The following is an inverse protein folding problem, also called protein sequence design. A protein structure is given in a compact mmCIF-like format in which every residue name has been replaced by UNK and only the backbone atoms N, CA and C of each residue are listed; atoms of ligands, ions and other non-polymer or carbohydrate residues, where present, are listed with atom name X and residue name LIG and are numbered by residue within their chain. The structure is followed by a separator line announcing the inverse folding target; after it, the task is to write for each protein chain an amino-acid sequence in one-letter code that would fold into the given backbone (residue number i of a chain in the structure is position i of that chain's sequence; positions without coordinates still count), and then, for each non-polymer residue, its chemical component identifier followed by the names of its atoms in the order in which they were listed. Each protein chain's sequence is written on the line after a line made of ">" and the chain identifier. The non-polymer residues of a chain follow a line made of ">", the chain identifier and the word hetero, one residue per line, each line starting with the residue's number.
data_IF_912748098545
#
_entry.id   IF_912748098545
#
_cell.length_a   1.000
_cell.length_b   1.000
_cell.length_c   1.000
_cell.angle_alpha   90.00
_cell.angle_beta   90.00
_cell.angle_gamma   90.00
#
_symmetry.space_group_name_H-M   'P 1'
#
loop_
_entity.id
_entity.type
_entity.pdbx_description
1 polymer ?
#
# COMPACT_ATOMS: atom_id res chain seq x y z
N UNK A 1 63.30 19.89 -23.96
CA UNK A 1 63.23 20.34 -25.36
C UNK A 1 61.55 20.72 -25.16
N UNK A 2 61.31 21.85 -26.39
CA UNK A 2 59.89 22.10 -26.63
C UNK A 2 59.13 21.44 -27.11
N UNK A 3 57.57 20.99 -26.68
CA UNK A 3 56.85 20.52 -27.63
C UNK A 3 56.56 21.07 -29.41
N UNK A 4 56.62 20.30 -30.11
CA UNK A 4 56.08 20.95 -31.26
C UNK A 4 55.17 21.23 -31.09
N UNK A 5 54.59 22.36 -32.41
CA UNK A 5 53.54 22.86 -32.74
C UNK A 5 52.84 21.52 -33.11
N UNK A 6 52.76 20.45 -33.99
CA UNK A 6 51.68 19.31 -34.14
C UNK A 6 51.21 18.87 -32.39
N UNK A 7 52.33 18.19 -31.74
CA UNK A 7 52.12 17.69 -30.30
C UNK A 7 50.91 18.80 -29.67
N UNK A 8 51.26 19.59 -29.50
CA UNK A 8 50.50 21.22 -28.78
C UNK A 8 48.75 20.72 -29.16
N UNK A 9 49.02 20.74 -30.86
CA UNK A 9 47.33 20.63 -31.47
C UNK A 9 47.01 19.52 -31.21
N UNK A 10 47.45 18.19 -31.31
CA UNK A 10 46.75 17.26 -31.37
C UNK A 10 46.46 17.37 -29.50
N UNK A 11 47.45 17.03 -28.62
CA UNK A 11 46.94 17.32 -27.10
C UNK A 11 45.49 18.54 -27.08
N UNK A 12 45.39 19.87 -27.60
CA UNK A 12 44.25 20.38 -27.49
C UNK A 12 42.80 19.42 -28.19
N UNK A 13 43.48 18.92 -29.31
CA UNK A 13 42.41 18.19 -29.77
C UNK A 13 41.73 16.92 -28.79
N UNK A 14 42.44 15.81 -27.80
CA UNK A 14 42.64 15.15 -27.57
C UNK A 14 41.63 15.90 -26.05
N UNK A 15 42.19 17.00 -25.34
CA UNK A 15 41.18 17.66 -24.20
C UNK A 15 40.00 17.95 -25.09
N UNK A 16 39.62 18.65 -26.07
CA UNK A 16 38.50 19.14 -26.32
C UNK A 16 37.44 17.38 -26.39
N UNK A 17 38.25 16.87 -27.29
CA UNK A 17 36.80 15.53 -27.70
C UNK A 17 37.06 14.73 -26.01
N UNK A 18 37.98 14.46 -24.87
CA UNK A 18 37.63 14.08 -23.77
C UNK A 18 36.27 15.09 -23.13
N UNK A 19 36.27 16.22 -23.71
CA UNK A 19 35.50 17.22 -22.58
C UNK A 19 33.90 17.31 -23.82
N UNK A 20 34.09 16.70 -24.90
CA UNK A 20 32.69 16.39 -25.08
C UNK A 20 31.87 15.11 -25.22
N UNK A 21 32.90 14.19 -24.67
CA UNK A 21 32.24 12.92 -24.22
C UNK A 21 31.96 13.36 -22.66
N UNK A 22 32.55 13.92 -21.92
CA UNK A 22 32.03 13.81 -20.52
C UNK A 22 30.90 14.88 -20.41
N UNK A 23 30.74 15.92 -21.16
CA UNK A 23 29.65 16.81 -21.13
C UNK A 23 28.21 15.84 -21.60
N UNK A 24 28.24 15.14 -22.28
CA UNK A 24 27.28 13.82 -23.16
C UNK A 24 26.72 12.97 -21.70
N UNK A 25 27.97 12.27 -21.14
CA UNK A 25 27.82 10.96 -20.45
C UNK A 25 27.22 12.05 -18.87
N UNK A 26 27.45 13.12 -18.60
CA UNK A 26 26.88 13.62 -17.46
C UNK A 26 25.12 14.00 -17.89
N UNK A 27 24.98 14.18 -19.00
CA UNK A 27 23.58 14.90 -20.09
C UNK A 27 23.12 13.47 -19.82
N UNK A 28 23.71 12.25 -20.10
CA UNK A 28 22.68 11.05 -20.44
C UNK A 28 22.68 10.71 -18.90
N UNK A 29 23.33 10.74 -18.04
CA UNK A 29 22.87 10.09 -16.68
C UNK A 29 21.99 10.92 -15.81
N UNK A 30 22.08 12.24 -16.03
CA UNK A 30 21.37 13.10 -15.62
C UNK A 30 20.02 12.85 -16.22
N UNK A 31 19.90 12.96 -17.02
CA UNK A 31 18.94 12.35 -17.60
C UNK A 31 17.46 10.96 -17.32
N UNK A 32 18.45 10.01 -17.21
CA UNK A 32 18.38 8.71 -16.63
C UNK A 32 17.64 9.23 -15.04
N UNK A 33 18.37 9.72 -14.61
CA UNK A 33 18.14 9.76 -13.18
C UNK A 33 16.67 10.74 -12.99
N UNK A 34 16.94 11.93 -13.68
CA UNK A 34 15.33 12.33 -13.78
C UNK A 34 14.16 11.82 -14.11
N UNK A 35 14.05 10.80 -15.31
CA UNK A 35 13.42 9.53 -15.67
C UNK A 35 12.63 8.83 -14.08
N UNK A 36 13.79 8.03 -13.95
CA UNK A 36 13.83 7.15 -12.78
C UNK A 36 13.21 7.74 -11.94
N UNK A 37 13.15 9.15 -11.12
CA UNK A 37 12.91 9.93 -10.04
C UNK A 37 11.37 9.89 -10.29
N UNK A 38 11.05 10.23 -11.67
CA UNK A 38 9.76 10.57 -11.96
C UNK A 38 8.63 9.29 -11.93
N UNK A 39 9.25 8.22 -12.52
CA UNK A 39 8.57 6.57 -12.63
C UNK A 39 8.25 6.45 -11.38
N UNK A 40 9.28 6.05 -10.28
CA UNK A 40 9.23 5.75 -8.78
C UNK A 40 8.30 6.40 -8.25
N UNK A 41 8.52 8.39 -8.27
CA UNK A 41 7.17 8.80 -7.16
C UNK A 41 5.83 8.55 -8.56
N UNK A 42 5.92 8.66 -9.27
CA UNK A 42 4.61 8.03 -9.71
C UNK A 42 3.73 6.80 -9.77
N UNK A 43 4.27 5.40 -9.18
CA UNK A 43 4.54 4.51 -8.57
C UNK A 43 3.86 4.43 -7.30
N UNK A 44 4.76 5.20 -6.73
CA UNK A 44 4.35 5.41 -5.50
C UNK A 44 2.86 6.41 -5.02
N UNK A 45 2.64 7.19 -5.97
CA UNK A 45 1.48 8.10 -5.98
C UNK A 45 0.12 6.63 -6.33
N UNK A 46 0.49 6.53 -7.01
CA UNK A 46 -0.76 4.82 -7.46
C UNK A 46 -0.79 4.05 -6.38
N UNK A 47 -0.02 3.55 -5.73
CA UNK A 47 0.27 2.66 -4.49
C UNK A 47 -0.95 3.49 -3.41
N UNK A 48 -0.03 4.21 -3.33
CA UNK A 48 -1.06 5.73 -2.08
C UNK A 48 -2.78 5.49 -2.38
N UNK A 49 -2.67 5.66 -3.34
CA UNK A 49 -4.24 6.61 -3.77
C UNK A 49 -4.86 4.84 -3.41
N UNK A 50 -4.73 3.88 -4.27
CA UNK A 50 -5.41 2.45 -4.59
C UNK A 50 -5.26 2.06 -2.95
N UNK A 51 -4.50 1.94 -2.17
CA UNK A 51 -4.45 1.30 -0.73
C UNK A 51 -5.34 2.13 0.31
N UNK A 52 -5.13 3.60 -0.17
CA UNK A 52 -5.94 4.75 0.84
C UNK A 52 -7.31 4.29 0.48
N UNK A 53 -7.47 4.58 -1.11
CA UNK A 53 -8.93 4.13 -1.94
C UNK A 53 -9.81 2.96 -0.64
N UNK A 54 -8.97 1.42 -0.63
CA UNK A 54 -9.86 0.62 -0.28
C UNK A 54 -9.48 0.53 1.11
N UNK A 55 -9.19 1.01 1.95
CA UNK A 55 -8.73 1.35 3.48
C UNK A 55 -10.11 2.17 3.21
N UNK A 56 -10.57 2.75 3.11
CA UNK A 56 -11.52 4.02 3.25
C UNK A 56 -13.16 3.15 2.86
N UNK A 57 -13.21 2.70 1.71
CA UNK A 57 -13.96 1.50 1.38
C UNK A 57 -14.37 0.20 2.51
N UNK A 58 -13.52 -0.44 3.20
CA UNK A 58 -13.33 -1.37 4.21
C UNK A 58 -13.52 -0.33 5.24
N UNK A 59 -13.58 0.46 5.70
CA UNK A 59 -13.45 1.28 7.25
C UNK A 59 -15.41 1.48 6.87
N UNK A 60 -15.53 2.32 6.20
CA UNK A 60 -17.03 2.56 5.85
C UNK A 60 -17.85 1.51 5.72
N UNK A 61 -17.82 0.27 5.42
CA UNK A 61 -18.57 -1.00 4.93
C UNK A 61 -18.54 -1.77 6.30
N UNK A 62 -17.16 -1.86 6.83
CA UNK A 62 -17.49 -2.95 8.60
C UNK A 62 -17.86 -2.18 9.40
N UNK A 63 -17.66 -0.42 9.39
CA UNK A 63 -18.51 0.41 10.16
C UNK A 63 -19.79 0.56 10.28
N UNK A 64 -19.87 0.57 9.36
CA UNK A 64 -21.53 0.94 8.76
C UNK A 64 -22.20 -0.35 9.08
N UNK A 65 -21.93 -1.77 8.87
CA UNK A 65 -22.32 -3.17 9.02
C UNK A 65 -22.43 -3.51 10.36
N UNK A 66 -21.39 -3.22 11.43
CA UNK A 66 -21.34 -3.10 13.02
C UNK A 66 -22.24 -2.59 13.42
N UNK A 67 -22.55 -1.50 13.13
CA UNK A 67 -23.79 -0.26 13.31
C UNK A 67 -25.10 -1.02 13.19
N UNK A 68 -24.75 -1.72 12.00
CA UNK A 68 -26.16 -2.35 11.79
C UNK A 68 -26.80 -3.59 12.48
N UNK A 69 -25.59 -4.41 12.44
CA UNK A 69 -26.05 -5.17 13.55
C UNK A 69 -25.52 -5.17 14.95
N UNK A 70 -25.14 -3.98 15.50
CA UNK A 70 -25.26 -3.69 17.01
C UNK A 70 -27.09 -3.47 17.30
N UNK A 71 -27.59 -2.14 16.51
CA UNK A 71 -28.82 -1.78 16.72
C UNK A 71 -29.76 -3.01 16.11
N UNK A 72 -29.24 -4.14 15.70
CA UNK A 72 -30.70 -5.64 15.28
C UNK A 72 -30.09 -6.29 16.35
N UNK A 73 -29.13 -6.78 17.05
CA UNK A 73 -28.77 -7.24 18.70
C UNK A 73 -29.51 -6.76 19.82
N UNK A 74 -29.47 -4.88 19.72
CA UNK A 74 -29.58 -4.24 20.86
C UNK A 74 -31.58 -4.03 20.82
N UNK A 75 -31.93 -4.24 19.60
CA UNK A 75 -33.95 -4.26 19.36
C UNK A 75 -34.61 -5.52 19.27
N UNK A 76 -33.48 -5.96 19.27
CA UNK A 76 -34.48 -8.07 19.13
C UNK A 76 -33.94 -9.27 19.53
N UNK A 77 -32.55 -9.01 19.96
CA UNK A 77 -31.97 -10.03 20.93
C UNK A 77 -31.07 -9.92 22.07
N UNK A 78 -30.79 -8.66 22.81
CA UNK A 78 -30.67 -8.59 24.07
C UNK A 78 -31.84 -8.74 24.91
N UNK A 79 -31.79 -9.38 26.13
CA UNK A 79 -32.51 -9.33 27.06
C UNK A 79 -33.10 -8.31 28.54
N UNK A 80 -33.31 -8.29 29.04
CA UNK A 80 -33.76 -6.73 30.45
C UNK A 80 -32.83 -6.38 31.09
N UNK A 81 -32.05 -5.72 30.59
CA UNK A 81 -30.75 -5.25 30.95
C UNK A 81 -29.54 -5.97 30.55
N UNK A 82 -29.32 -6.44 29.96
CA UNK A 82 -28.49 -7.20 28.91
C UNK A 82 -27.76 -6.07 28.17
N UNK A 83 -26.39 -5.79 28.16
CA UNK A 83 -26.15 -4.56 26.68
C UNK A 83 -25.62 -5.81 25.68
N UNK A 84 -25.41 -5.21 24.56
CA UNK A 84 -25.17 -5.81 23.44
C UNK A 84 -24.17 -6.40 23.26
N UNK A 85 -22.74 -6.20 24.02
CA UNK A 85 -22.01 -7.02 23.78
C UNK A 85 -22.28 -8.54 24.47
N UNK A 86 -22.76 -8.19 26.02
CA UNK A 86 -23.29 -9.31 26.63
C UNK A 86 -24.04 -10.41 25.33
N UNK A 87 -25.17 -9.81 25.14
CA UNK A 87 -25.96 -10.52 24.26
C UNK A 87 -25.17 -11.00 23.10
N UNK A 88 -24.33 -10.32 22.50
CA UNK A 88 -23.03 -10.91 21.29
C UNK A 88 -22.69 -12.60 21.89
N UNK A 89 -22.04 -12.86 23.08
CA UNK A 89 -21.26 -13.45 23.96
C UNK A 89 -22.03 -14.33 23.87
N UNK A 90 -23.05 -14.34 24.22
CA UNK A 90 -24.17 -15.40 24.98
C UNK A 90 -24.76 -16.03 23.61
N UNK A 91 -24.87 -15.38 22.97
CA UNK A 91 -25.52 -15.70 21.52
C UNK A 91 -24.44 -17.09 20.83
N UNK A 92 -23.09 -16.35 21.13
CA UNK A 92 -22.02 -17.46 20.58
C UNK A 92 -21.87 -18.77 21.29
N UNK A 93 -21.89 -18.31 22.44
CA UNK A 93 -21.95 -19.45 23.40
C UNK A 93 -23.46 -20.68 23.33
N UNK A 94 -24.60 -19.94 22.74
CA UNK A 94 -25.49 -20.79 22.48
C UNK A 94 -25.42 -21.39 21.38
N UNK A 95 -24.70 -20.88 20.18
CA UNK A 95 -24.44 -21.27 18.96
C UNK A 95 -23.74 -22.86 18.61
N UNK A 96 -22.48 -22.02 20.08
CA UNK A 96 -22.07 -23.31 20.18
C UNK A 96 -22.30 -24.68 20.25
N UNK A 97 -23.25 -24.90 21.65
CA UNK A 97 -23.66 -25.69 22.35
C UNK A 97 -25.23 -26.23 21.36
N UNK A 98 -25.52 -25.25 20.83
CA UNK A 98 -26.28 -25.96 19.50
C UNK A 98 -25.68 -26.43 18.38
N UNK A 99 -24.40 -26.47 17.72
CA UNK A 99 -23.48 -26.98 17.57
C UNK A 99 -23.44 -28.00 17.90
N UNK A 100 -22.64 -28.03 18.83
CA UNK A 100 -22.36 -29.35 19.52
C UNK A 100 -23.53 -30.65 19.43
N UNK A 101 -24.30 -30.37 20.17
CA UNK A 101 -25.62 -31.29 20.21
C UNK A 101 -26.11 -32.00 19.11
N UNK A 102 -26.05 -30.82 18.39
CA UNK A 102 -26.86 -31.20 16.54
C UNK A 102 -25.44 -32.43 16.55
N UNK A 103 -24.32 -32.27 16.54
CA UNK A 103 -23.17 -32.90 16.06
C UNK A 103 -22.80 -34.27 17.02
N UNK A 104 -23.43 -34.27 18.42
CA UNK A 104 -23.66 -35.26 19.44
C UNK A 104 -24.92 -36.24 19.18
N UNK A 105 -25.70 -35.78 18.00
CA UNK A 105 -26.77 -36.58 17.65
C UNK A 105 -27.76 -36.36 18.52
N UNK A 106 -27.88 -35.59 19.70
CA UNK A 106 -29.06 -35.51 20.98
C UNK A 106 -29.96 -34.23 20.75
N UNK A 107 -29.77 -33.57 19.63
CA UNK A 107 -31.49 -32.57 19.26
C UNK A 107 -31.63 -33.53 17.84
N UNK A 108 -33.10 -33.84 17.56
CA UNK A 108 -33.77 -34.01 16.59
C UNK A 108 -34.15 -32.46 16.53
#
# INVERSE_FOLDING_TARGET
>A
MAKSKLVKTNQKIAEDVIGGYKKIETGVVDGYKKIEKGVVGGYKKIETGAVGGYKKIETAAVGGFNKIADKFVDNYLTKEGESVEEARARLTEEQNNRKASRKAGIRQ
#
